data_IF_340027916673
#
_entry.id   IF_340027916673
#
_cell.length_a   1.000
_cell.length_b   1.000
_cell.length_c   1.000
_cell.angle_alpha   90.00
_cell.angle_beta   90.00
_cell.angle_gamma   90.00
#
_symmetry.space_group_name_H-M   'P 1'
#
loop_
_entity.id
_entity.type
_entity.pdbx_description
1 polymer ?
#
# COMPACT_ATOMS: atom_id res chain seq x y z
N UNK A 1 10.66 0.94 16.94
CA UNK A 1 9.88 0.06 16.81
C UNK A 1 11.07 -1.24 17.70
N UNK A 2 9.71 -1.94 17.99
CA UNK A 2 9.98 -3.38 18.56
C UNK A 2 9.55 -4.83 17.73
N UNK A 3 10.46 -6.02 17.46
CA UNK A 3 10.34 -6.75 16.14
C UNK A 3 10.82 -8.06 17.18
N UNK A 4 10.35 -9.47 16.47
CA UNK A 4 10.88 -10.58 16.82
C UNK A 4 10.91 -11.17 18.34
N UNK A 5 12.24 -11.78 18.73
CA UNK A 5 12.08 -12.18 19.66
C UNK A 5 11.78 -10.84 21.28
N UNK A 6 12.46 -9.66 20.57
CA UNK A 6 11.54 -8.65 21.37
C UNK A 6 10.36 -8.53 22.06
N UNK A 7 9.41 -8.81 21.03
CA UNK A 7 8.05 -9.01 21.56
C UNK A 7 7.83 -10.25 22.15
N UNK A 8 6.89 -10.21 23.41
CA UNK A 8 5.85 -10.80 23.60
C UNK A 8 5.04 -11.64 22.71
N UNK A 9 4.66 -12.81 22.93
CA UNK A 9 3.93 -13.75 22.14
C UNK A 9 2.37 -13.32 21.92
N UNK A 10 2.17 -12.49 20.79
CA UNK A 10 0.61 -12.35 21.32
C UNK A 10 -0.13 -12.47 20.31
N UNK A 11 -1.57 -12.51 19.52
CA UNK A 11 -2.36 -12.92 18.69
C UNK A 11 -2.89 -11.24 19.00
N UNK A 12 -3.77 -11.31 17.54
CA UNK A 12 -4.25 -10.25 17.19
C UNK A 12 -6.12 -10.68 17.68
N UNK A 13 -6.16 -9.43 18.56
CA UNK A 13 -7.63 -9.72 18.69
C UNK A 13 -8.76 -8.77 18.35
N UNK A 14 -9.92 -9.56 17.68
CA UNK A 14 -10.39 -8.66 17.04
C UNK A 14 -11.76 -7.91 17.93
N UNK A 15 -12.43 -8.30 18.89
CA UNK A 15 -13.15 -8.70 19.75
C UNK A 15 -13.72 -6.78 20.30
N UNK A 16 -12.41 -6.41 20.32
CA UNK A 16 -12.66 -4.23 20.53
C UNK A 16 -13.40 -3.84 19.63
N UNK A 17 -13.44 -4.51 18.15
CA UNK A 17 -13.46 -3.87 16.58
C UNK A 17 -14.86 -4.19 16.21
N UNK A 18 -15.52 -3.60 15.35
CA UNK A 18 -16.90 -4.06 14.31
C UNK A 18 -16.27 -3.78 12.97
N UNK A 19 -16.92 -4.64 12.49
CA UNK A 19 -16.35 -4.69 11.04
C UNK A 19 -17.17 -3.52 10.08
N UNK A 20 -16.52 -2.58 9.49
CA UNK A 20 -17.32 -1.38 8.79
C UNK A 20 -17.04 -2.22 7.06
N UNK A 21 -15.83 -1.90 6.55
CA UNK A 21 -15.85 -2.28 5.30
C UNK A 21 -14.95 -3.96 5.14
N UNK A 22 -15.62 -4.59 4.38
CA UNK A 22 -15.06 -5.81 3.32
C UNK A 22 -15.53 -5.79 2.36
N UNK A 23 -14.14 -5.44 1.68
CA UNK A 23 -13.79 -5.85 -0.07
C UNK A 23 -13.21 -7.00 0.06
N UNK A 24 -13.93 -7.67 -1.21
CA UNK A 24 -13.23 -8.73 -1.47
C UNK A 24 -13.04 -8.77 -3.05
N UNK A 25 -13.21 -7.64 -3.61
CA UNK A 25 -13.08 -7.19 -5.10
C UNK A 25 -13.65 -8.28 -6.17
N UNK A 26 -15.30 -9.10 -5.49
CA UNK A 26 -16.17 -9.94 -6.31
C UNK A 26 -17.08 -9.68 -6.93
N UNK A 27 -17.43 -8.53 -7.15
CA UNK A 27 -18.45 -7.69 -7.79
C UNK A 27 -17.34 -7.73 -9.61
N UNK A 28 -18.13 -7.34 -10.58
CA UNK A 28 -17.92 -7.42 -11.89
C UNK A 28 -16.91 -6.46 -12.58
N UNK A 29 -17.18 -5.15 -11.55
CA UNK A 29 -16.36 -3.76 -11.88
C UNK A 29 -15.71 -3.45 -10.81
N UNK A 30 -14.88 -2.77 -10.50
CA UNK A 30 -14.32 -1.94 -9.40
C UNK A 30 -15.20 -1.42 -8.67
N UNK A 31 -15.53 -0.98 -7.39
CA UNK A 31 -16.13 -0.03 -7.05
C UNK A 31 -15.72 1.13 -6.81
N UNK A 32 -15.42 2.15 -8.16
CA UNK A 32 -15.00 3.48 -8.00
C UNK A 32 -15.58 4.67 -6.83
N UNK A 33 -16.72 3.91 -5.85
CA UNK A 33 -17.17 4.59 -4.89
C UNK A 33 -15.79 4.59 -3.89
N UNK A 34 -15.07 3.70 -3.96
CA UNK A 34 -13.96 3.15 -2.80
C UNK A 34 -12.83 3.64 -3.48
N UNK A 35 -12.72 2.92 -4.67
CA UNK A 35 -11.37 3.03 -5.08
C UNK A 35 -10.96 3.76 -6.73
N UNK A 36 -9.77 4.75 -6.70
CA UNK A 36 -9.33 5.31 -7.64
C UNK A 36 -8.19 4.23 -8.23
N UNK A 37 -8.70 3.82 -9.21
CA UNK A 37 -7.34 2.55 -9.81
C UNK A 37 -6.25 4.01 -10.86
N UNK A 38 -5.58 4.62 -10.23
CA UNK A 38 -4.54 5.31 -10.17
C UNK A 38 -3.22 5.69 -9.16
N UNK A 39 -2.25 5.65 -9.49
CA UNK A 39 -1.17 6.11 -8.90
C UNK A 39 -0.72 7.46 -8.78
N UNK A 40 -0.92 8.30 -7.38
CA UNK A 40 -0.51 9.71 -7.42
C UNK A 40 -0.78 10.44 -8.88
N UNK A 41 -2.14 10.35 -9.29
CA UNK A 41 -2.17 10.73 -10.61
C UNK A 41 -1.80 12.40 -11.11
N UNK A 42 -1.74 13.40 -10.21
CA UNK A 42 -1.41 14.77 -10.09
C UNK A 42 -0.19 14.60 -10.16
N UNK A 43 0.72 13.61 -10.22
CA UNK A 43 2.40 13.93 -10.74
C UNK A 43 2.80 13.37 -12.02
N UNK A 44 1.45 12.49 -12.55
CA UNK A 44 1.69 11.81 -13.96
C UNK A 44 0.96 12.20 -15.19
N UNK A 45 0.93 11.35 -15.94
CA UNK A 45 -0.52 11.47 -17.32
C UNK A 45 -1.74 10.40 -16.96
N UNK A 46 -2.87 10.83 -17.48
CA UNK A 46 -3.93 10.15 -17.05
C UNK A 46 -3.40 8.22 -17.29
N UNK A 47 -2.14 8.41 -18.72
CA UNK A 47 -2.36 6.90 -19.22
C UNK A 47 -1.13 5.95 -18.26
N UNK A 48 -0.22 6.60 -18.11
CA UNK A 48 1.01 6.55 -16.86
C UNK A 48 0.43 6.18 -15.66
N UNK A 49 -0.45 6.80 -14.79
CA UNK A 49 -0.64 6.70 -13.50
C UNK A 49 -1.77 5.69 -13.54
N UNK A 50 -2.45 5.43 -14.60
CA UNK A 50 -3.63 4.29 -14.96
C UNK A 50 -3.25 3.29 -14.19
N UNK A 51 -3.79 2.01 -13.74
CA UNK A 51 -3.72 1.06 -12.93
C UNK A 51 -4.34 0.02 -13.87
N UNK A 52 -3.36 -1.09 -14.39
CA UNK A 52 -3.32 -2.41 -14.65
C UNK A 52 -4.35 -3.92 -13.99
N UNK A 53 -5.25 -3.84 -14.13
CA UNK A 53 -5.62 -5.56 -12.91
C UNK A 53 -6.75 -5.88 -13.94
N UNK A 54 -6.89 -7.15 -12.91
CA UNK A 54 -8.33 -7.59 -13.26
C UNK A 54 -9.19 -8.45 -11.77
N UNK A 55 -10.25 -8.30 -12.41
CA UNK A 55 -10.91 -8.72 -10.85
C UNK A 55 -11.36 -10.11 -11.36
N UNK A 56 -11.24 -11.03 -10.11
CA UNK A 56 -11.97 -12.13 -10.30
C UNK A 56 -13.19 -12.18 -11.15
N UNK A 57 -13.10 -13.13 -11.83
CA UNK A 57 -14.64 -13.87 -12.94
C UNK A 57 -14.99 -15.78 -12.66
N UNK A 58 -16.23 -15.96 -12.79
CA UNK A 58 -16.06 -17.69 -12.99
C UNK A 58 -16.10 -17.96 -11.67
N UNK A 59 -16.34 -17.21 -10.40
CA UNK A 59 -16.24 -18.07 -8.98
C UNK A 59 -14.55 -17.30 -8.36
N UNK A 60 -14.02 -17.40 -8.99
CA UNK A 60 -12.40 -16.84 -8.34
C UNK A 60 -12.80 -15.38 -7.63
N UNK A 61 -12.52 -15.12 -6.78
CA UNK A 61 -12.73 -13.88 -5.90
C UNK A 61 -11.57 -12.83 -5.96
N UNK A 62 -11.28 -11.90 -5.81
CA UNK A 62 -10.34 -10.99 -6.01
C UNK A 62 -9.81 -10.61 -6.89
N UNK A 63 -8.56 -9.61 -6.30
CA UNK A 63 -8.09 -8.26 -7.38
C UNK A 63 -6.66 -9.08 -7.78
N UNK A 64 -6.13 -8.58 -8.95
CA UNK A 64 -4.87 -9.33 -9.30
C UNK A 64 -4.29 -7.83 -9.96
N UNK A 65 -3.16 -6.97 -9.37
CA UNK A 65 -3.23 -6.05 -9.88
C UNK A 65 -1.84 -6.46 -10.97
N UNK A 66 -1.60 -5.37 -11.72
CA UNK A 66 -0.80 -6.49 -13.16
C UNK A 66 -0.26 -5.16 -13.81
N UNK A 67 1.27 -5.50 -14.39
CA UNK A 67 2.27 -4.75 -14.96
C UNK A 67 2.43 -5.47 -16.29
N UNK A 68 2.25 -5.12 -17.13
CA UNK A 68 2.10 -5.48 -18.15
C UNK A 68 4.27 -5.11 -19.47
N UNK A 69 3.95 -5.48 -20.34
CA UNK A 69 5.72 -5.33 -20.83
C UNK A 69 5.72 -4.00 -21.64
N UNK A 70 4.55 -4.03 -21.76
CA UNK A 70 4.01 -2.66 -22.58
C UNK A 70 3.65 -1.40 -21.44
N UNK A 71 3.38 -1.23 -19.96
CA UNK A 71 3.53 -0.31 -19.83
C UNK A 71 4.41 0.60 -19.69
N UNK A 72 3.55 1.97 -19.67
CA UNK A 72 4.50 3.26 -19.50
C UNK A 72 5.40 3.03 -18.22
N UNK A 73 6.62 4.04 -17.74
CA UNK A 73 6.68 4.49 -16.90
C UNK A 73 5.99 5.56 -16.26
N UNK A 74 5.54 5.65 -15.00
CA UNK A 74 5.25 6.68 -13.95
C UNK A 74 5.10 8.01 -14.14
N UNK A 75 6.36 8.41 -14.01
CA UNK A 75 6.50 9.91 -14.01
C UNK A 75 8.15 9.38 -14.40
N UNK A 76 8.64 9.39 -15.59
CA UNK A 76 10.16 9.34 -15.77
C UNK A 76 10.99 10.50 -15.41
N UNK A 77 10.76 11.68 -15.33
CA UNK A 77 11.49 12.99 -15.23
C UNK A 77 11.21 13.03 -13.43
N UNK A 78 10.78 12.12 -12.92
CA UNK A 78 10.93 12.38 -11.42
C UNK A 78 11.83 10.60 -10.64
N UNK A 79 10.64 9.72 -11.46
CA UNK A 79 11.38 8.22 -10.68
C UNK A 79 11.62 7.26 -11.83
N UNK A 80 12.22 8.03 -12.95
CA UNK A 80 13.00 7.38 -13.84
C UNK A 80 12.21 6.08 -14.32
N UNK A 81 12.51 4.73 -14.43
CA UNK A 81 11.71 3.46 -15.38
C UNK A 81 10.64 2.94 -14.30
N UNK A 82 10.39 3.61 -13.14
CA UNK A 82 9.26 2.85 -12.26
C UNK A 82 7.73 3.12 -12.98
N UNK A 83 7.35 1.57 -13.02
CA UNK A 83 6.19 1.53 -13.35
C UNK A 83 5.44 0.53 -12.20
N UNK A 84 3.87 1.43 -12.40
CA UNK A 84 2.77 1.27 -11.16
C UNK A 84 1.78 0.69 -11.44
N UNK A 85 0.91 -0.12 -10.75
CA UNK A 85 -0.66 -0.28 -10.74
C UNK A 85 -0.74 -0.47 -9.31
N UNK A 86 -2.10 0.36 -9.01
CA UNK A 86 -1.91 1.25 -7.93
C UNK A 86 -3.80 1.22 -7.72
N UNK A 87 -4.44 0.74 -6.80
CA UNK A 87 -5.48 1.47 -6.46
C UNK A 87 -5.64 2.40 -4.76
N UNK A 88 -6.06 3.51 -5.18
CA UNK A 88 -6.44 4.87 -4.03
C UNK A 88 -7.45 5.06 -3.15
N UNK A 89 -7.92 5.62 -2.45
CA UNK A 89 -8.98 5.96 -1.92
C UNK A 89 -9.22 7.49 -1.43
N UNK A 90 -8.18 8.14 -2.33
CA UNK A 90 -8.20 9.47 -1.83
C UNK A 90 -7.36 10.12 -2.73
N UNK A 91 -7.71 11.44 -3.40
CA UNK A 91 -7.22 12.28 -4.07
C UNK A 91 -7.14 13.73 -4.24
N UNK A 92 -6.30 14.54 -4.06
CA UNK A 92 -5.99 16.11 -4.61
C UNK A 92 -5.45 16.78 -4.88
N UNK A 93 -4.92 17.56 -5.70
CA UNK A 93 -3.95 18.77 -6.14
C UNK A 93 -4.78 20.18 -6.44
N UNK A 94 -3.48 21.04 -6.63
CA UNK A 94 -3.81 22.50 -6.69
C UNK A 94 -3.90 22.04 -8.37
N UNK A 95 -3.66 23.28 -9.13
CA UNK A 95 -3.61 23.45 -10.57
C UNK A 95 -2.71 23.42 -11.19
N UNK A 96 -2.84 22.48 -12.11
CA UNK A 96 -1.43 22.28 -12.74
C UNK A 96 -0.34 23.87 -12.98
N UNK A 97 1.18 22.98 -13.41
CA UNK A 97 2.37 24.13 -12.63
C UNK A 97 2.40 24.23 -10.96
N UNK A 98 1.42 23.75 -10.39
CA UNK A 98 1.63 23.96 -8.57
C UNK A 98 2.10 22.68 -8.76
N UNK A 99 2.84 23.34 -7.60
CA UNK A 99 3.70 22.47 -6.59
C UNK A 99 2.40 21.50 -5.41
N UNK A 100 1.61 22.04 -5.54
CA UNK A 100 0.04 21.43 -4.84
C UNK A 100 -0.45 20.56 -4.93
N UNK A 101 0.55 19.23 -4.19
CA UNK A 101 -0.24 17.84 -4.48
C UNK A 101 -0.07 16.97 -3.21
N UNK A 102 -0.91 15.68 -3.09
CA UNK A 102 -0.32 14.66 -1.78
C UNK A 102 0.91 14.30 -2.43
N UNK A 103 1.51 13.56 -1.22
CA UNK A 103 2.75 12.67 -1.15
C UNK A 103 3.59 13.39 -1.95
N UNK A 104 4.31 14.58 -1.99
CA UNK A 104 5.37 15.31 -2.50
C UNK A 104 6.49 14.33 -2.31
N UNK A 105 6.93 13.52 -2.93
CA UNK A 105 7.95 12.63 -2.88
C UNK A 105 9.56 13.34 -2.78
N UNK A 106 9.43 13.99 -3.77
CA UNK A 106 10.69 15.06 -4.06
C UNK A 106 10.35 16.41 -4.56
N UNK A 107 11.32 16.94 -4.29
CA UNK A 107 11.60 18.57 -4.59
C UNK A 107 11.82 19.00 -5.60
N UNK A 108 10.56 19.89 -6.23
CA UNK A 108 10.44 20.02 -7.41
C UNK A 108 9.45 19.84 -8.31
N UNK A 109 8.66 18.77 -7.80
CA UNK A 109 7.31 18.12 -7.66
C UNK A 109 6.62 19.45 -8.65
N UNK A 110 5.99 19.26 -9.64
CA UNK A 110 4.50 19.96 -10.66
C UNK A 110 3.69 19.29 -10.72
N UNK A 111 2.65 19.55 -10.20
CA UNK A 111 0.99 19.16 -11.00
C UNK A 111 1.14 19.20 -12.46
N UNK A 112 0.75 17.72 -12.75
CA UNK A 112 0.50 17.40 -14.34
C UNK A 112 -0.75 17.53 -14.88
N UNK A 113 -1.10 16.66 -13.84
CA UNK A 113 -2.69 16.25 -14.50
C UNK A 113 -3.74 16.70 -12.98
N UNK A 114 -4.05 18.10 -12.72
CA UNK A 114 -5.09 18.75 -11.81
C UNK A 114 -5.88 17.46 -11.73
N UNK A 115 -5.97 16.86 -9.97
CA UNK A 115 -7.44 16.27 -9.54
C UNK A 115 -8.22 17.45 -8.78
N UNK A 116 -9.11 16.61 -9.13
CA UNK A 116 -10.19 17.43 -8.17
C UNK A 116 -10.14 16.71 -6.54
N UNK A 117 -11.03 17.54 -5.40
CA UNK A 117 -10.78 16.48 -4.26
C UNK A 117 -11.47 15.52 -3.68
N UNK A 118 -11.09 14.40 -3.63
CA UNK A 118 -11.61 12.90 -3.61
C UNK A 118 -11.03 11.87 -2.43
N UNK A 119 -12.67 12.09 -1.46
CA UNK A 119 -12.40 11.45 0.04
C UNK A 119 -13.58 10.22 -0.29
N UNK A 120 -12.78 9.07 -1.14
CA UNK A 120 -13.40 8.18 -1.20
C UNK A 120 -13.65 7.32 -0.03
N UNK A 121 -12.64 6.81 0.69
CA UNK A 121 -12.54 5.85 1.65
C UNK A 121 -11.39 6.75 2.37
N UNK A 122 -11.47 7.47 3.77
CA UNK A 122 -10.15 7.60 4.49
C UNK A 122 -10.94 7.28 6.14
N UNK A 123 -10.29 5.78 6.63
CA UNK A 123 -10.08 5.11 7.81
C UNK A 123 -9.48 6.47 8.84
N UNK A 124 -9.56 6.05 9.97
CA UNK A 124 -9.10 7.09 11.36
C UNK A 124 -9.20 6.22 12.30
N UNK A 125 -8.14 5.44 12.47
CA UNK A 125 -7.93 4.14 13.47
C UNK A 125 -8.89 3.41 13.09
N UNK A 126 -8.38 1.99 13.87
CA UNK A 126 -8.61 0.67 13.86
C UNK A 126 -8.10 -0.32 12.79
N UNK A 127 -8.46 -1.29 13.28
CA UNK A 127 -7.89 -2.80 12.38
C UNK A 127 -8.37 -2.56 10.85
N UNK A 128 -7.06 -2.42 10.52
CA UNK A 128 -7.02 -2.52 9.02
C UNK A 128 -6.26 -4.05 8.70
N UNK A 129 -7.06 -5.02 7.47
CA UNK A 129 -6.20 -6.30 6.91
C UNK A 129 -6.05 -6.25 5.80
N UNK A 130 -5.16 -7.10 5.57
CA UNK A 130 -5.24 -6.99 3.75
C UNK A 130 -4.94 -8.60 3.58
N UNK A 131 -5.43 -9.36 2.80
CA UNK A 131 -5.13 -10.79 2.12
C UNK A 131 -4.73 -10.82 1.21
N UNK A 132 -2.87 -11.08 0.54
CA UNK A 132 -2.61 -11.30 -0.90
C UNK A 132 -1.64 -12.37 -0.77
N UNK A 133 -1.60 -12.37 -1.82
CA UNK A 133 -0.54 -13.70 -2.58
C UNK A 133 0.79 -12.25 -3.23
N UNK A 134 1.84 -12.17 -2.77
CA UNK A 134 2.84 -10.92 -3.88
C UNK A 134 3.22 -11.36 -4.45
N UNK A 135 4.42 -10.41 -5.79
CA UNK A 135 4.63 -10.91 -7.27
C UNK A 135 6.38 -11.49 -6.35
N UNK A 136 6.44 -11.91 -6.95
CA UNK A 136 8.15 -12.70 -6.84
C UNK A 136 8.98 -12.34 -7.74
N UNK A 137 8.66 -11.82 -8.82
CA UNK A 137 9.62 -11.14 -9.76
C UNK A 137 10.63 -10.60 -9.06
N UNK A 138 11.84 -10.37 -8.97
CA UNK A 138 13.10 -9.12 -7.97
C UNK A 138 12.51 -7.96 -8.26
N UNK A 139 12.53 -7.75 -9.12
CA UNK A 139 12.12 -6.31 -9.73
C UNK A 139 10.75 -6.04 -8.52
N UNK A 140 9.73 -7.28 -8.75
CA UNK A 140 8.63 -6.41 -7.86
C UNK A 140 8.57 -5.94 -6.60
N UNK A 141 7.52 -5.15 -6.13
CA UNK A 141 7.17 -4.78 -4.80
C UNK A 141 5.82 -4.67 -4.85
N UNK A 142 5.26 -5.67 -3.81
CA UNK A 142 3.24 -5.38 -3.48
C UNK A 142 3.44 -5.20 -2.17
N UNK A 143 2.54 -4.04 -1.87
CA UNK A 143 2.50 -3.11 -0.68
C UNK A 143 1.05 -3.04 -0.69
N UNK A 144 0.83 -2.59 0.65
CA UNK A 144 -0.33 -2.23 1.05
C UNK A 144 0.34 -1.07 2.60
N UNK A 145 -0.16 0.55 1.84
CA UNK A 145 0.73 1.34 2.83
C UNK A 145 -0.90 2.51 2.60
N UNK A 146 -1.17 3.47 3.54
CA UNK A 146 -1.99 4.46 4.22
C UNK A 146 -0.93 5.63 4.41
N UNK A 147 -0.96 6.56 3.39
CA UNK A 147 -0.87 8.20 3.75
C UNK A 147 -1.95 8.94 4.42
N UNK A 148 -1.18 10.43 4.83
CA UNK A 148 -2.13 11.25 5.24
C UNK A 148 -3.07 11.85 3.92
N UNK A 149 -4.10 12.11 3.88
CA UNK A 149 -5.13 13.07 2.90
C UNK A 149 -4.37 14.28 2.78
N UNK A 150 -3.52 14.64 3.72
CA UNK A 150 -2.49 16.11 3.47
C UNK A 150 -4.13 17.29 3.61
N UNK A 151 -4.62 17.73 3.99
CA UNK A 151 -5.61 18.55 4.52
C UNK A 151 -4.53 19.49 4.86
N UNK A 152 -3.41 19.60 6.01
CA UNK A 152 -2.51 20.53 6.13
C UNK A 152 -1.03 19.35 5.55
N UNK A 153 0.01 20.24 5.45
CA UNK A 153 1.01 19.66 4.93
C UNK A 153 2.12 19.03 5.67
N UNK A 154 1.76 18.75 7.26
CA UNK A 154 1.98 18.26 8.12
C UNK A 154 1.48 16.76 8.14
N UNK A 155 0.12 16.98 7.73
CA UNK A 155 -0.43 15.68 7.69
C UNK A 155 -0.20 14.23 6.67
N UNK A 156 1.31 14.35 6.46
CA UNK A 156 1.88 13.70 5.39
C UNK A 156 2.35 12.41 5.77
N UNK A 157 2.31 11.86 7.26
CA UNK A 157 2.61 10.96 7.96
C UNK A 157 1.92 9.18 6.90
N UNK A 158 3.09 8.43 7.11
CA UNK A 158 2.78 7.18 6.09
C UNK A 158 2.50 5.90 7.44
N UNK A 159 1.32 4.59 7.25
CA UNK A 159 1.97 3.71 7.84
C UNK A 159 1.61 2.75 6.92
N UNK A 160 2.70 1.98 6.97
CA UNK A 160 3.16 0.70 6.10
C UNK A 160 2.29 -0.69 6.88
N UNK A 161 1.40 -0.73 6.22
CA UNK A 161 1.09 -2.27 6.64
C UNK A 161 2.09 -3.82 6.28
N UNK A 162 1.89 -3.81 5.12
CA UNK A 162 3.45 -4.27 4.24
C UNK A 162 3.75 -4.41 3.05
N UNK A 163 5.27 -4.52 3.02
CA UNK A 163 6.03 -4.48 2.01
C UNK A 163 6.56 -5.59 1.44
N UNK A 164 6.30 -5.96 0.45
CA UNK A 164 7.06 -7.38 -0.17
C UNK A 164 7.95 -7.14 -1.27
N UNK A 165 9.25 -6.97 -0.90
CA UNK A 165 9.87 -7.37 -2.33
C UNK A 165 10.05 -8.56 -3.09
N UNK A 166 9.82 -8.84 -4.04
CA UNK A 166 10.15 -10.19 -4.63
C UNK A 166 11.24 -10.88 -4.50
N UNK A 167 12.69 -9.76 -4.81
CA UNK A 167 14.02 -10.28 -4.21
C UNK A 167 14.24 -10.76 -2.50
N UNK A 168 13.45 -10.32 -2.08
CA UNK A 168 13.40 -10.82 -0.48
C UNK A 168 12.34 -11.98 0.18
N UNK A 169 12.31 -12.66 -0.82
CA UNK A 169 11.29 -14.02 -0.93
C UNK A 169 12.49 -15.29 -1.14
N UNK A 170 12.88 -16.03 -0.50
CA UNK A 170 13.87 -17.00 -1.05
C UNK A 170 12.54 -18.26 -1.82
N UNK A 171 13.78 -19.01 -2.08
CA UNK A 171 12.80 -19.94 -2.55
C UNK A 171 12.21 -21.10 -1.78
N UNK A 172 12.37 -21.09 -0.42
CA UNK A 172 11.91 -21.73 0.60
C UNK A 172 10.52 -21.07 1.19
N UNK A 173 10.27 -20.27 0.13
CA UNK A 173 9.53 -19.09 0.99
C UNK A 173 9.64 -18.41 2.03
N UNK A 174 10.77 -18.41 2.72
CA UNK A 174 11.02 -17.65 3.88
C UNK A 174 11.40 -16.04 3.05
N UNK A 175 11.66 -15.12 4.34
CA UNK A 175 11.41 -13.91 3.52
C UNK A 175 11.58 -12.94 4.64
N UNK A 176 11.44 -11.38 4.25
CA UNK A 176 11.02 -10.10 5.35
C UNK A 176 9.87 -9.98 4.69
N UNK A 177 9.21 -9.08 5.50
CA UNK A 177 8.04 -7.91 5.91
C UNK A 177 8.31 -6.65 6.28
N UNK A 178 8.37 -5.91 5.22
CA UNK A 178 8.71 -4.30 5.54
C UNK A 178 6.68 -3.71 6.26
N UNK A 179 7.49 -3.69 7.68
CA UNK A 179 6.09 -2.77 8.15
C UNK A 179 6.66 -1.49 9.10
N UNK A 180 5.79 -0.87 9.20
CA UNK A 180 6.10 0.70 10.21
C UNK A 180 5.51 1.84 9.82
N UNK A 181 6.07 2.97 10.31
CA UNK A 181 5.67 4.49 10.00
C UNK A 181 7.18 5.20 9.15
N UNK A 182 6.73 6.21 7.89
CA UNK A 182 7.20 7.10 7.57
C UNK A 182 6.99 8.73 8.41
N UNK A 183 7.41 9.21 8.64
CA UNK A 183 7.26 11.04 8.91
C UNK A 183 7.02 11.86 7.70
N UNK A 184 7.69 11.57 6.56
CA UNK A 184 7.37 12.48 5.39
C UNK A 184 7.91 13.93 5.92
N UNK A 185 6.86 14.80 5.72
CA UNK A 185 6.85 16.22 6.60
C UNK A 185 5.78 16.34 7.92
N UNK A 186 5.30 15.07 8.63
CA UNK A 186 5.00 15.37 9.84
C UNK A 186 5.75 15.41 11.18
N UNK A 187 5.66 16.55 11.61
CA UNK A 187 6.70 16.74 12.66
C UNK A 187 6.79 15.74 13.96
N UNK A 188 5.72 15.43 14.31
CA UNK A 188 5.08 14.54 15.19
C UNK A 188 5.62 13.15 15.43
N UNK A 189 6.19 12.85 13.93
CA UNK A 189 6.80 11.22 13.69
C UNK A 189 8.07 11.33 13.79
N UNK A 190 8.54 10.13 13.83
CA UNK A 190 9.75 9.59 13.07
C UNK A 190 10.12 9.03 12.62
N UNK A 191 10.98 8.21 11.27
CA UNK A 191 11.15 6.89 10.40
C UNK A 191 11.37 5.57 11.69
N UNK A 192 10.61 4.44 11.36
CA UNK A 192 10.51 3.64 12.43
C UNK A 192 10.00 2.59 11.77
N UNK A 193 10.33 2.24 10.54
CA UNK A 193 10.45 1.31 9.64
C UNK A 193 10.89 0.20 9.69
N UNK A 194 11.07 -1.19 9.37
CA UNK A 194 11.58 -2.11 9.91
C UNK A 194 11.27 -3.10 8.59
N UNK A 195 12.45 -4.02 8.27
CA UNK A 195 12.25 -5.39 7.88
C UNK A 195 12.20 -6.53 8.53
N UNK A 196 11.37 -7.24 8.91
CA UNK A 196 10.87 -8.32 9.45
C UNK A 196 11.38 -9.60 8.94
N UNK A 197 12.22 -10.64 9.52
CA UNK A 197 12.47 -11.92 8.92
C UNK A 197 11.37 -12.45 9.41
N UNK A 198 11.02 -13.94 8.51
CA UNK A 198 10.13 -14.65 8.67
C UNK A 198 10.47 -16.23 8.21
N UNK A 199 9.78 -16.99 8.75
CA UNK A 199 9.88 -18.41 8.37
C UNK A 199 8.64 -18.56 7.55
N UNK A 200 7.57 -17.62 7.29
CA UNK A 200 6.66 -18.30 7.01
C UNK A 200 7.06 -18.33 5.48
N UNK A 201 5.91 -19.17 5.04
CA UNK A 201 5.99 -19.41 3.45
C UNK A 201 5.22 -17.77 2.85
N UNK A 202 5.76 -17.13 2.26
CA UNK A 202 5.22 -15.26 1.89
C UNK A 202 4.78 -15.76 0.37
N UNK A 203 4.83 -16.90 -0.38
CA UNK A 203 4.67 -17.01 -1.92
C UNK A 203 3.30 -17.58 -1.88
N UNK A 204 2.59 -18.25 -1.02
CA UNK A 204 1.20 -18.29 -0.29
C UNK A 204 0.58 -17.16 -0.29
N UNK A 205 -0.72 -17.22 -0.10
CA UNK A 205 -1.71 -16.41 0.49
C UNK A 205 -1.64 -15.83 1.76
N UNK A 206 -1.37 -14.97 2.55
CA UNK A 206 -1.03 -14.58 3.76
C UNK A 206 -1.98 -13.57 4.11
N UNK A 207 -2.30 -13.39 5.47
CA UNK A 207 -2.98 -12.32 6.10
C UNK A 207 -1.99 -11.20 6.76
N UNK A 208 -1.97 -9.84 6.42
CA UNK A 208 -1.38 -8.82 7.31
C UNK A 208 -2.27 -8.12 7.81
N UNK A 209 -1.77 -7.68 9.24
CA UNK A 209 -2.77 -6.45 9.77
C UNK A 209 -2.26 -5.52 10.08
N UNK A 210 -2.82 -4.06 10.75
CA UNK A 210 -2.25 -3.29 11.39
C UNK A 210 -3.30 -2.86 12.10
N UNK A 211 -3.24 -3.01 13.40
CA UNK A 211 -3.87 -2.41 14.60
C UNK A 211 -3.68 -1.21 15.19
N UNK A 212 -3.89 0.06 14.83
CA UNK A 212 -3.95 1.11 14.48
C UNK A 212 -4.88 1.60 15.55
N UNK A 213 -4.02 2.66 16.74
CA UNK A 213 -4.31 3.35 17.62
C UNK A 213 -4.00 4.92 17.86
N UNK A 214 -4.21 5.67 18.59
CA UNK A 214 -4.00 6.30 18.70
C UNK A 214 -2.54 6.90 19.68
N UNK A 215 -1.23 7.49 19.11
CA UNK A 215 0.57 6.90 19.29
C UNK A 215 0.40 5.79 19.61
N UNK A 216 0.06 4.91 18.68
CA UNK A 216 0.74 4.00 18.79
C UNK A 216 0.06 2.58 17.59
N UNK A 217 1.14 1.69 17.16
CA UNK A 217 0.28 0.57 16.13
C UNK A 217 1.56 -0.65 16.20
N UNK A 218 0.65 -1.32 15.82
CA UNK A 218 0.84 -3.07 16.11
C UNK A 218 0.98 -3.64 14.68
N UNK A 219 1.60 -4.41 13.90
CA UNK A 219 1.89 -5.42 13.07
C UNK A 219 1.57 -6.86 13.26
N UNK A 220 0.92 -7.20 12.47
CA UNK A 220 0.55 -9.07 11.85
C UNK A 220 0.79 -9.63 10.90
N UNK A 221 1.22 -10.74 11.24
CA UNK A 221 1.12 -11.63 9.81
C UNK A 221 0.53 -13.00 10.28
N UNK A 222 -0.76 -13.13 9.73
CA UNK A 222 -1.59 -14.41 9.93
C UNK A 222 -2.01 -14.76 11.49
N UNK A 223 -2.68 -13.44 12.32
CA UNK A 223 -2.72 -13.01 13.25
C UNK A 223 -1.59 -13.19 14.60
N UNK A 224 -0.37 -13.25 14.01
CA UNK A 224 0.80 -12.88 15.08
C UNK A 224 1.59 -11.76 15.02
N UNK A 225 1.73 -11.28 15.84
CA UNK A 225 2.27 -9.88 16.30
C UNK A 225 4.08 -10.17 15.70
N UNK A 226 4.10 -9.12 14.58
CA UNK A 226 5.45 -9.08 14.14
C UNK A 226 6.61 -7.46 14.21
N UNK A 227 5.93 -7.27 14.32
CA UNK A 227 6.27 -5.79 15.57
C UNK A 227 5.12 -4.84 15.83
N UNK A 228 5.51 -3.82 16.42
CA UNK A 228 5.20 -2.66 17.16
C UNK A 228 5.82 -1.36 17.79
N UNK A 229 5.48 -0.25 17.25
CA UNK A 229 5.41 1.15 17.25
C UNK A 229 4.99 2.20 18.41
N UNK A 230 5.33 2.54 19.36
CA UNK A 230 5.08 3.89 20.42
C UNK A 230 4.85 5.45 19.37
N UNK A 231 3.86 4.77 18.15
CA UNK A 231 3.91 6.12 16.97
C UNK A 231 2.47 6.18 16.08
N UNK A 232 1.89 7.08 15.40
CA UNK A 232 1.58 6.69 14.64
C UNK A 232 0.59 8.14 14.48
N UNK A 233 0.06 8.59 12.72
CA UNK A 233 -0.57 9.47 12.69
C UNK A 233 -1.87 9.46 13.25
N UNK A 234 -2.22 11.23 13.35
CA UNK A 234 -2.73 10.94 14.40
C UNK A 234 -4.42 11.72 13.39
N UNK A 235 -4.14 11.14 12.08
CA UNK A 235 -5.28 12.17 11.04
C UNK A 235 -5.50 10.98 9.74
N UNK A 236 -7.19 11.07 9.51
CA UNK A 236 -7.21 10.25 8.36
C UNK A 236 -6.33 10.23 7.32
N UNK A 237 -6.19 8.54 7.07
CA UNK A 237 -5.41 8.14 6.06
C UNK A 237 -5.70 7.63 4.87
N UNK A 238 -5.68 8.12 3.36
CA UNK A 238 -5.89 7.07 2.54
C UNK A 238 -4.85 5.85 2.16
N UNK A 239 -6.09 4.62 1.88
CA UNK A 239 -5.13 3.37 1.25
C UNK A 239 -4.21 3.90 0.00
N UNK A 240 -3.13 2.96 -0.20
CA UNK A 240 -2.34 2.28 -1.11
C UNK A 240 -2.57 1.39 -1.77
N UNK A 241 -2.68 0.80 -2.54
CA UNK A 241 -2.36 -0.52 -2.47
C UNK A 241 -1.77 -0.94 -3.97
N UNK A 242 -0.61 -1.52 -4.06
CA UNK A 242 0.55 -1.16 -5.51
C UNK A 242 0.84 -2.22 -5.51
N UNK A 243 1.22 -2.99 -6.58
CA UNK A 243 2.29 -3.26 -7.40
C UNK A 243 3.17 -2.56 -8.57
N UNK A 244 4.12 -2.27 -7.66
CA UNK A 244 5.59 -1.76 -8.36
C UNK A 244 6.83 -2.56 -9.00
N UNK A 245 7.12 -1.89 -10.13
CA UNK A 245 8.34 -2.62 -11.09
C UNK A 245 9.23 -1.56 -10.79
N UNK A 246 10.16 -1.83 -9.45
CA UNK A 246 11.73 -0.87 -9.42
C UNK A 246 12.52 -1.28 -10.74
N UNK A 247 12.65 -0.25 -11.17
CA UNK A 247 14.38 -0.39 -12.19
C UNK A 247 15.49 -0.71 -11.37
N UNK A 248 16.04 -1.89 -11.83
CA UNK A 248 17.10 -2.46 -11.43
C UNK A 248 18.81 -2.31 -12.60
N UNK A 249 18.18 -1.49 -13.83
CA UNK A 249 19.36 -0.85 -14.72
C UNK A 249 18.95 -2.12 -16.03
N UNK A 250 18.64 -3.16 -16.12
CA UNK A 250 18.43 -3.90 -16.88
C UNK A 250 17.67 -3.83 -17.76
N UNK A 251 17.84 -4.93 -18.50
CA UNK A 251 16.73 -4.80 -20.02
C UNK A 251 15.69 -5.60 -19.35
N UNK A 252 14.43 -5.07 -20.05
CA UNK A 252 13.03 -5.69 -19.50
C UNK A 252 12.83 -7.01 -20.67
N UNK A 253 12.95 -8.48 -20.18
CA UNK A 253 12.51 -9.39 -21.15
C UNK A 253 10.94 -9.14 -21.11
N UNK A 254 10.00 -9.26 -22.48
CA UNK A 254 8.75 -9.43 -22.62
C UNK A 254 8.53 -10.88 -21.86
N UNK A 255 9.15 -11.73 -21.93
CA UNK A 255 9.08 -13.06 -21.37
C UNK A 255 8.20 -13.26 -20.33
N UNK A 256 9.08 -12.26 -18.78
CA UNK A 256 9.02 -11.99 -18.02
C UNK A 256 7.18 -11.84 -17.41
N UNK A 257 6.96 -11.07 -18.50
CA UNK A 257 5.66 -10.30 -17.85
C UNK A 257 4.17 -11.27 -18.12
N UNK A 258 3.05 -11.01 -17.51
CA UNK A 258 2.78 -10.11 -16.68
C UNK A 258 3.45 -10.49 -15.54
N UNK A 259 3.78 -9.29 -15.01
CA UNK A 259 4.08 -9.40 -13.42
C UNK A 259 2.47 -9.40 -12.80
N UNK A 260 2.20 -9.86 -11.62
CA UNK A 260 1.17 -10.14 -10.93
C UNK A 260 1.30 -9.97 -9.26
N UNK A 261 0.19 -9.60 -8.63
CA UNK A 261 0.08 -9.32 -7.30
C UNK A 261 -1.46 -9.76 -7.28
N UNK A 262 -1.74 -10.84 -6.12
CA UNK A 262 -3.53 -11.18 -6.13
C UNK A 262 -3.61 -10.50 -4.69
N UNK A 263 -4.94 -9.78 -4.57
CA UNK A 263 -5.39 -9.54 -3.30
C UNK A 263 -6.72 -9.98 -2.96
N UNK A 264 -7.15 -11.12 -2.63
CA UNK A 264 -8.18 -11.80 -1.91
C UNK A 264 -9.10 -10.67 -0.99
N UNK A 265 -8.52 -9.62 -0.84
CA UNK A 265 -9.56 -8.93 0.48
C UNK A 265 -8.93 -7.95 0.80
N UNK A 266 -9.32 -6.73 1.60
CA UNK A 266 -9.23 -5.71 1.99
C UNK A 266 -10.53 -5.60 3.29
N UNK A 267 -9.99 -5.35 4.59
CA UNK A 267 -11.00 -5.60 5.33
C UNK A 267 -10.18 -3.69 6.79
N UNK A 268 -11.52 -3.24 6.84
CA UNK A 268 -11.66 -2.40 8.11
C UNK A 268 -12.43 -2.38 9.05
N UNK A 269 -11.98 -2.50 10.57
CA UNK A 269 -12.71 -2.38 11.43
C UNK A 269 -12.62 -1.34 12.13
N UNK A 270 -13.11 -0.73 12.87
CA UNK A 270 -13.76 0.13 13.68
C UNK A 270 -13.61 -0.48 15.03
N UNK A 271 -12.67 0.88 15.66
CA UNK A 271 -13.46 0.63 17.26
C UNK A 271 -14.38 0.60 17.63
N UNK A 272 -14.78 -0.48 18.92
CA UNK A 272 -15.97 -0.36 19.34
C UNK A 272 -15.81 0.74 20.64
N UNK A 273 -16.79 1.67 20.55
CA UNK A 273 -16.74 2.77 21.93
C UNK A 273 -16.94 2.41 23.01
#
# INVERSE_FOLDING_TARGET
>A
VRVGDTLPPSRLDRSGYRLAVDERFDGPELDTARWLPHYLPQWSTPDRSAARYTLGTDGTRGLTLRIDHDQPAWSPEYDGELRVSNLQTGVRSGPAGSGSGQHPFREGLVVRTPQPEQRLWLPHYGLIEISLVPCLHPRALTALWLIGFESTPEQSGELCVVELFGRDIRADGAGRVGVGVHPFGDPGLRDDFVQVETAVDLRRERTYAVEWMPGAARFFLDDELIAETGQSPAYPLQLMLNLYELPDGNPRDPAEYPLEARVTGVRYSQPVA
#
